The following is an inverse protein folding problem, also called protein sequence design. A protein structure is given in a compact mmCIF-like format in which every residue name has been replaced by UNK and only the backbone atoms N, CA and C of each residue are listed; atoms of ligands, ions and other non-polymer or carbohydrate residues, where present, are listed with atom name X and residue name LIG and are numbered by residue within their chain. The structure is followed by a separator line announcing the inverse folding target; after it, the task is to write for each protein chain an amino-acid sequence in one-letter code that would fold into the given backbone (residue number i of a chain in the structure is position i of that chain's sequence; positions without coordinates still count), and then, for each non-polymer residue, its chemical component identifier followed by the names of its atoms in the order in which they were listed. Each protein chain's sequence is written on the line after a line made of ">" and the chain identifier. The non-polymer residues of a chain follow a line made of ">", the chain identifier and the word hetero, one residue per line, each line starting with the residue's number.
data_IF_740830516405
#
_entry.id   IF_740830516405
#
_cell.length_a   1.000
_cell.length_b   1.000
_cell.length_c   1.000
_cell.angle_alpha   90.00
_cell.angle_beta   90.00
_cell.angle_gamma   90.00
#
_symmetry.space_group_name_H-M   'P 1'
#
loop_
_entity.id
_entity.type
_entity.pdbx_description
1 polymer ?
#
# COMPACT_ATOMS: atom_id res chain seq x y z
N UNK A 1 21.10 -75.18 16.00
CA UNK A 1 19.92 -74.57 16.51
C UNK A 1 20.14 -72.96 16.35
N UNK A 2 19.14 -72.65 15.84
CA UNK A 2 18.96 -70.96 15.04
C UNK A 2 20.21 -70.19 14.14
N UNK A 3 19.72 -70.00 13.09
CA UNK A 3 18.87 -68.87 12.96
C UNK A 3 20.04 -68.48 11.48
N UNK A 4 19.79 -67.33 10.53
CA UNK A 4 18.25 -66.78 10.08
C UNK A 4 18.83 -66.03 8.55
N UNK A 5 17.37 -66.23 8.12
CA UNK A 5 17.51 -65.45 6.36
C UNK A 5 17.31 -64.47 6.59
N UNK A 6 17.67 -63.17 5.82
CA UNK A 6 17.71 -62.18 5.55
C UNK A 6 17.68 -61.76 3.52
N UNK A 7 16.70 -62.00 3.08
CA UNK A 7 16.67 -61.58 1.85
C UNK A 7 16.67 -60.17 1.99
N UNK A 8 17.81 -59.39 0.61
CA UNK A 8 17.50 -58.31 0.43
C UNK A 8 16.44 -57.90 -0.74
N UNK A 9 15.76 -56.95 -0.32
CA UNK A 9 14.49 -56.39 -0.92
C UNK A 9 15.11 -55.21 -1.61
N UNK A 10 15.53 -54.88 -2.94
CA UNK A 10 16.23 -53.77 -3.79
C UNK A 10 14.59 -52.86 -4.31
N UNK A 11 14.38 -51.97 -3.39
CA UNK A 11 13.64 -50.74 -3.32
C UNK A 11 13.73 -49.62 -4.47
N UNK A 12 13.34 -49.90 -5.93
CA UNK A 12 13.50 -49.19 -6.87
C UNK A 12 12.90 -47.45 -6.49
N UNK A 13 13.42 -46.33 -6.23
CA UNK A 13 12.93 -45.06 -5.58
C UNK A 13 12.70 -44.38 -7.11
N UNK A 14 11.19 -43.99 -7.71
CA UNK A 14 11.54 -43.45 -8.80
C UNK A 14 11.52 -41.96 -8.56
N UNK A 15 12.59 -41.07 -9.33
CA UNK A 15 12.88 -39.92 -8.98
C UNK A 15 11.37 -39.36 -9.77
N UNK A 16 10.77 -38.35 -9.02
CA UNK A 16 9.74 -37.47 -9.86
C UNK A 16 10.11 -36.12 -10.18
N UNK A 17 10.48 -35.61 -11.73
CA UNK A 17 10.76 -34.49 -11.55
C UNK A 17 10.33 -32.58 -10.59
N UNK A 18 10.65 -32.68 -9.97
CA UNK A 18 10.17 -31.29 -8.96
C UNK A 18 10.39 -29.75 -10.38
N UNK A 19 9.33 -29.69 -10.32
CA UNK A 19 8.13 -28.16 -11.19
C UNK A 19 8.44 -27.28 -10.46
N UNK A 20 9.66 -26.14 -10.84
CA UNK A 20 10.14 -24.87 -11.02
C UNK A 20 8.72 -24.02 -10.75
N UNK A 21 8.03 -23.46 -9.56
CA UNK A 21 7.78 -22.54 -10.01
C UNK A 21 8.20 -20.95 -10.25
N UNK A 22 7.72 -20.33 -10.72
CA UNK A 22 8.60 -18.80 -10.67
C UNK A 22 8.38 -17.77 -9.92
N UNK A 23 9.28 -17.70 -8.80
CA UNK A 23 8.54 -16.44 -7.41
C UNK A 23 8.16 -15.23 -7.84
N UNK A 24 7.23 -14.53 -7.85
CA UNK A 24 7.51 -12.82 -8.44
C UNK A 24 7.31 -12.04 -6.89
N UNK A 25 8.46 -11.44 -6.61
CA UNK A 25 8.20 -10.34 -5.85
C UNK A 25 8.08 -8.91 -6.61
N UNK A 26 7.88 -7.91 -5.98
CA UNK A 26 7.13 -6.61 -6.39
C UNK A 26 6.02 -6.32 -6.63
N UNK A 27 5.27 -5.31 -6.19
CA UNK A 27 5.65 -4.08 -5.28
C UNK A 27 4.94 -3.40 -6.76
N UNK A 28 4.20 -2.71 -6.54
CA UNK A 28 3.56 -1.12 -7.09
C UNK A 28 2.48 -0.61 -6.51
N UNK A 29 2.45 0.19 -5.88
CA UNK A 29 1.02 1.16 -5.93
C UNK A 29 0.90 1.80 -7.20
N UNK A 30 -0.07 1.06 -7.87
CA UNK A 30 -1.09 1.65 -9.01
C UNK A 30 -2.30 1.80 -9.24
N UNK A 31 -2.49 3.43 -8.77
CA UNK A 31 -4.09 3.46 -8.81
C UNK A 31 -4.38 4.12 -10.30
N UNK A 32 -4.88 2.94 -11.13
CA UNK A 32 -5.94 3.19 -12.56
C UNK A 32 -4.65 3.52 -13.50
N UNK A 33 -4.26 2.35 -14.05
CA UNK A 33 -3.89 1.82 -15.84
C UNK A 33 -5.40 1.75 -15.88
N UNK A 34 -6.04 2.55 -16.76
CA UNK A 34 -6.99 2.89 -17.82
C UNK A 34 -7.08 1.65 -19.09
N UNK A 35 -6.71 0.92 -18.87
CA UNK A 35 -6.97 -0.41 -20.19
C UNK A 35 -8.36 0.27 -20.75
N UNK A 36 -7.72 0.59 -22.25
CA UNK A 36 -8.96 0.86 -23.32
C UNK A 36 -9.48 -0.25 -23.39
N UNK A 37 -11.02 -0.57 -22.73
CA UNK A 37 -12.02 -1.74 -22.60
C UNK A 37 -13.14 -1.11 -23.80
N UNK A 38 -12.61 -1.77 -25.06
CA UNK A 38 -14.27 -1.90 -26.10
C UNK A 38 -14.90 -2.85 -25.48
N UNK A 39 -15.60 -2.89 -24.87
CA UNK A 39 -16.76 -3.71 -24.44
C UNK A 39 -17.47 -3.84 -22.60
N UNK A 40 -19.09 -3.33 -23.37
CA UNK A 40 -20.13 -3.88 -22.85
C UNK A 40 -20.57 -2.55 -22.18
N UNK A 41 -21.62 -2.11 -22.19
CA UNK A 41 -22.69 -1.11 -21.18
C UNK A 41 -22.57 -1.37 -19.92
N UNK A 42 -21.91 -1.99 -19.09
CA UNK A 42 -22.11 -2.16 -17.87
C UNK A 42 -21.65 -1.00 -17.09
N UNK A 43 -22.97 -0.92 -16.42
CA UNK A 43 -23.42 -0.02 -14.90
C UNK A 43 -22.42 -0.31 -14.46
N UNK A 44 -21.51 1.31 -13.74
CA UNK A 44 -20.26 1.02 -12.90
C UNK A 44 -20.17 0.79 -11.68
N UNK A 45 -21.47 0.43 -10.93
CA UNK A 45 -21.64 -0.13 -9.87
C UNK A 45 -22.19 -1.72 -9.81
N UNK A 46 -22.87 -2.10 -10.75
CA UNK A 46 -23.36 -3.27 -10.56
C UNK A 46 -22.68 -4.55 -10.09
N UNK A 47 -23.43 -5.20 -9.50
CA UNK A 47 -22.45 -6.52 -8.55
C UNK A 47 -22.22 -6.13 -7.10
N UNK A 48 -21.79 -4.34 -7.58
CA UNK A 48 -20.92 -4.13 -5.86
C UNK A 48 -21.81 -4.17 -5.13
N UNK A 49 -23.46 -4.18 -5.04
CA UNK A 49 -24.08 -4.36 -4.00
C UNK A 49 -23.79 -5.30 -3.02
N UNK A 50 -23.35 -6.43 -3.56
CA UNK A 50 -23.05 -7.90 -2.72
C UNK A 50 -21.97 -7.60 -1.34
N UNK A 51 -21.17 -6.40 -1.57
CA UNK A 51 -20.46 -6.70 -0.90
C UNK A 51 -20.51 -6.18 0.66
N UNK A 52 -20.04 -6.37 1.25
CA UNK A 52 -20.64 -6.29 2.50
C UNK A 52 -20.20 -4.63 3.49
N UNK A 53 -19.54 -3.87 2.82
CA UNK A 53 -19.56 -2.51 2.87
C UNK A 53 -19.28 -2.34 1.08
N UNK A 54 -20.37 -1.42 1.26
CA UNK A 54 -20.41 -0.81 0.09
C UNK A 54 -19.58 0.34 -0.90
N UNK A 55 -18.83 1.29 0.01
CA UNK A 55 -17.47 1.89 0.05
C UNK A 55 -16.59 1.09 -0.02
N UNK A 56 -16.33 -0.03 0.18
CA UNK A 56 -14.78 -0.65 0.43
C UNK A 56 -15.11 -2.27 -0.25
N UNK A 57 -13.81 -2.31 -0.86
CA UNK A 57 -13.49 -3.95 -1.55
C UNK A 57 -12.98 -4.46 -0.20
N UNK A 58 -13.26 -5.95 -0.82
CA UNK A 58 -12.17 -7.00 0.17
C UNK A 58 -10.81 -6.67 -0.35
N UNK A 59 -10.23 -6.05 -1.17
CA UNK A 59 -9.19 -5.51 -1.40
C UNK A 59 -8.68 -4.41 -0.31
N UNK A 60 -9.16 -3.46 -0.52
CA UNK A 60 -9.07 -2.31 0.07
C UNK A 60 -9.28 -2.74 1.71
N UNK A 61 -10.33 -3.66 2.09
CA UNK A 61 -10.09 -4.06 3.85
C UNK A 61 -8.88 -5.31 4.07
N UNK A 62 -8.53 -5.61 3.34
CA UNK A 62 -7.29 -6.30 3.29
C UNK A 62 -5.83 -5.31 3.46
N UNK A 63 -6.23 -4.87 2.74
CA UNK A 63 -4.81 -3.20 2.92
C UNK A 63 -4.87 -2.14 4.09
N UNK A 64 -6.47 -2.50 4.35
CA UNK A 64 -6.45 -1.30 5.55
C UNK A 64 -5.97 -2.12 6.63
N UNK A 65 -6.29 -3.69 6.64
CA UNK A 65 -5.88 -4.34 8.20
C UNK A 65 -4.58 -4.89 8.04
N UNK A 66 -3.62 -4.78 6.60
CA UNK A 66 -2.11 -4.86 6.63
C UNK A 66 -1.10 -3.24 6.91
N UNK A 67 -1.92 -2.57 7.27
CA UNK A 67 -2.03 -1.31 7.81
C UNK A 67 -1.16 -0.20 6.68
N UNK A 68 -1.63 -0.75 5.29
CA UNK A 68 -1.20 0.13 3.84
C UNK A 68 -1.45 1.50 3.83
N UNK A 69 -0.56 2.13 3.94
CA UNK A 69 -0.91 3.78 3.64
C UNK A 69 -1.90 4.29 2.75
N UNK A 70 -2.40 3.58 1.61
CA UNK A 70 -3.63 3.85 0.98
C UNK A 70 -3.42 5.41 -0.06
N UNK A 71 -2.47 5.54 -0.27
CA UNK A 71 -1.85 7.10 -0.59
C UNK A 71 -2.00 7.83 0.65
N UNK A 72 -1.84 7.76 1.16
CA UNK A 72 -2.73 9.30 2.11
C UNK A 72 -1.34 10.31 2.56
N UNK A 73 -0.30 9.63 2.78
CA UNK A 73 0.79 10.13 2.59
C UNK A 73 1.66 11.40 1.50
N UNK A 74 0.85 10.64 -0.06
CA UNK A 74 1.82 11.14 -0.86
C UNK A 74 1.22 12.59 -0.64
N UNK A 75 1.01 13.60 0.00
CA UNK A 75 1.12 14.80 -0.59
C UNK A 75 2.64 15.08 0.87
N UNK A 76 2.76 14.28 2.15
CA UNK A 76 4.62 14.39 2.72
C UNK A 76 5.35 14.00 1.19
N UNK A 77 4.95 12.77 0.64
CA UNK A 77 6.18 11.72 0.01
C UNK A 77 6.01 12.48 -1.29
N UNK A 78 5.52 13.13 -2.16
CA UNK A 78 5.76 13.62 -3.47
C UNK A 78 6.00 15.00 -3.23
N UNK A 79 6.36 15.82 -1.77
CA UNK A 79 7.08 16.98 -1.67
C UNK A 79 8.27 17.07 -0.96
N UNK A 80 8.66 15.77 -0.95
CA UNK A 80 10.22 15.13 -0.77
C UNK A 80 10.31 14.93 0.99
N UNK A 81 9.70 14.82 2.04
CA UNK A 81 9.39 14.28 2.90
C UNK A 81 9.72 12.96 2.82
N UNK A 82 10.87 11.84 3.29
CA UNK A 82 10.78 10.64 3.27
C UNK A 82 9.93 9.84 4.54
N UNK A 83 9.32 8.43 4.11
CA UNK A 83 8.33 8.27 4.63
C UNK A 83 9.38 6.92 5.09
N UNK A 84 8.92 6.66 6.46
CA UNK A 84 9.95 5.56 6.96
C UNK A 84 10.17 4.12 6.29
N UNK A 85 9.36 3.39 5.57
CA UNK A 85 9.36 2.19 4.69
C UNK A 85 10.44 2.35 3.68
N UNK A 86 10.08 3.35 2.92
CA UNK A 86 11.36 3.34 2.16
C UNK A 86 12.67 3.81 2.24
N UNK A 87 12.37 4.38 3.35
CA UNK A 87 13.86 5.06 4.18
C UNK A 87 14.47 3.87 4.12
N UNK A 88 13.95 2.97 4.87
CA UNK A 88 14.45 1.35 5.07
C UNK A 88 15.34 1.38 3.82
N UNK A 89 14.77 0.76 3.11
CA UNK A 89 14.01 0.03 1.84
C UNK A 89 16.17 1.00 1.17
N UNK A 90 16.13 2.17 0.88
CA UNK A 90 16.87 2.82 0.72
C UNK A 90 18.34 3.24 1.80
N UNK A 91 18.41 2.26 2.85
CA UNK A 91 18.95 3.06 4.16
C UNK A 91 20.63 2.98 3.74
N UNK A 92 20.91 1.93 2.79
CA UNK A 92 22.44 1.88 2.45
C UNK A 92 22.71 2.97 1.63
N UNK A 93 22.23 3.20 0.33
CA UNK A 93 22.08 4.38 -0.68
C UNK A 93 22.06 5.69 0.15
N UNK A 94 21.65 5.69 0.41
CA UNK A 94 21.28 7.37 1.54
C UNK A 94 22.34 7.53 2.75
N UNK A 95 22.78 6.42 2.87
CA UNK A 95 24.18 6.58 4.01
C UNK A 95 23.71 6.93 5.31
N UNK A 96 22.03 5.92 5.76
CA UNK A 96 21.88 6.18 7.57
C UNK A 96 22.99 5.38 8.05
N UNK A 97 22.68 5.92 9.28
CA UNK A 97 24.29 5.28 10.59
C UNK A 97 23.32 4.47 11.23
N UNK A 98 23.54 3.62 11.97
CA UNK A 98 23.18 2.75 12.27
C UNK A 98 21.75 2.77 13.41
N UNK A 99 22.27 4.19 14.11
CA UNK A 99 21.37 4.52 15.12
C UNK A 99 20.32 5.33 14.17
N UNK A 100 20.24 6.07 13.48
CA UNK A 100 19.24 6.24 12.55
C UNK A 100 18.06 4.90 11.64
N UNK A 101 18.92 4.27 11.29
CA UNK A 101 18.35 2.94 10.73
C UNK A 101 17.39 2.39 12.14
N UNK A 102 17.62 2.44 13.39
CA UNK A 102 17.08 1.91 13.81
C UNK A 102 15.92 2.84 14.79
N UNK A 103 16.19 4.08 15.06
CA UNK A 103 15.21 5.01 15.30
C UNK A 103 13.65 5.24 13.43
N UNK A 104 14.55 4.53 12.57
CA UNK A 104 13.32 4.49 11.54
C UNK A 104 12.43 3.24 11.71
N UNK A 105 13.53 2.28 11.86
CA UNK A 105 12.44 1.15 12.51
C UNK A 105 11.55 1.57 13.65
N UNK A 106 11.78 2.19 14.68
CA UNK A 106 10.72 1.95 15.43
C UNK A 106 9.40 2.86 15.24
N UNK A 107 9.75 4.00 14.41
CA UNK A 107 8.75 4.78 13.89
C UNK A 107 8.43 4.35 12.86
N UNK A 108 8.30 3.18 12.04
CA UNK A 108 7.85 2.29 11.33
C UNK A 108 6.99 1.07 12.03
N UNK A 109 7.55 0.67 12.77
CA UNK A 109 6.89 -0.30 13.76
C UNK A 109 5.28 0.34 14.29
N UNK A 110 5.62 1.58 14.97
CA UNK A 110 4.84 1.87 15.30
C UNK A 110 3.95 2.78 14.53
N UNK A 111 3.60 3.20 13.48
CA UNK A 111 3.27 3.76 12.49
C UNK A 111 2.49 2.38 12.23
N UNK A 112 2.91 1.14 11.82
CA UNK A 112 2.01 0.07 11.54
C UNK A 112 1.23 -0.56 12.49
N UNK A 113 1.46 -0.26 14.02
CA UNK A 113 0.61 -1.02 14.52
C UNK A 113 -0.49 0.07 15.00
N UNK A 114 -0.07 1.37 14.54
CA UNK A 114 -1.79 2.54 14.71
C UNK A 114 -2.32 2.56 13.64
N UNK A 115 -1.71 2.27 12.48
CA UNK A 115 -2.47 2.49 11.04
C UNK A 115 -3.57 1.30 11.36
N UNK A 116 -3.10 -0.04 11.94
CA UNK A 116 -3.99 -1.20 11.83
C UNK A 116 -5.28 -0.83 12.97
N UNK A 117 -4.64 -0.41 13.68
CA UNK A 117 -6.17 -0.02 14.94
C UNK A 117 -7.08 1.30 14.33
N UNK A 118 -6.56 2.23 13.60
CA UNK A 118 -7.23 3.44 13.11
C UNK A 118 -7.87 2.85 11.97
N UNK A 119 -7.54 1.93 11.18
CA UNK A 119 -8.25 1.24 10.20
C UNK A 119 -9.31 0.32 10.48
N UNK A 120 -9.06 -0.62 11.67
CA UNK A 120 -10.13 -1.41 11.99
C UNK A 120 -11.21 -0.12 12.53
N UNK A 121 -10.94 1.23 13.15
CA UNK A 121 -11.98 1.90 13.53
C UNK A 121 -12.63 2.67 12.10
N UNK A 122 -11.66 2.84 11.41
CA UNK A 122 -12.40 3.27 9.78
C UNK A 122 -13.18 2.64 9.37
N UNK A 123 -12.88 1.25 9.30
CA UNK A 123 -13.79 -0.14 8.62
C UNK A 123 -15.01 0.13 9.50
N UNK A 124 -15.49 -0.28 10.90
CA UNK A 124 -16.35 -0.33 11.39
C UNK A 124 -17.41 0.71 11.49
N UNK A 125 -16.71 2.24 11.22
CA UNK A 125 -17.65 3.69 10.71
C UNK A 125 -18.04 3.62 9.56
N UNK A 126 -17.64 3.07 8.72
CA UNK A 126 -18.22 2.95 7.26
C UNK A 126 -19.52 1.50 7.35
N UNK A 127 -19.10 0.45 8.05
CA UNK A 127 -19.86 -0.90 8.05
C UNK A 127 -21.26 0.28 8.86
N UNK A 128 -21.08 0.75 10.03
CA UNK A 128 -22.19 1.59 10.83
C UNK A 128 -23.36 2.09 9.49
N UNK A 129 -22.18 3.01 8.60
CA UNK A 129 -23.27 4.13 7.50
C UNK A 129 -23.76 3.04 6.55
N UNK A 130 -22.93 1.94 5.94
CA UNK A 130 -24.02 1.09 5.21
C UNK A 130 -24.90 0.59 5.62
N UNK A 131 -24.68 -0.24 7.22
CA UNK A 131 -25.86 -0.81 7.73
C UNK A 131 -26.77 0.23 8.34
N UNK A 132 -26.87 1.19 8.10
CA UNK A 132 -27.63 2.60 8.30
C UNK A 132 -28.91 2.59 7.15
N UNK A 133 -28.15 2.40 6.36
CA UNK A 133 -29.16 2.45 4.73
C UNK A 133 -29.43 0.95 4.23
N UNK A 134 -29.16 0.03 4.72
CA UNK A 134 -29.87 -1.13 4.62
C UNK A 134 -30.82 -1.87 5.42
N UNK A 135 -30.58 -1.33 6.80
CA UNK A 135 -31.70 -1.52 7.87
C UNK A 135 -32.77 -0.46 7.85
N UNK A 136 -33.11 0.39 7.13
CA UNK A 136 -34.03 1.37 8.05
C UNK A 136 -34.32 3.25 7.25
N UNK A 137 -33.56 3.27 6.32
CA UNK A 137 -33.77 4.93 6.15
C UNK A 137 -33.12 5.77 7.29
N UNK A 138 -31.70 6.15 7.06
CA UNK A 138 -31.66 7.17 8.61
C UNK A 138 -31.91 8.23 7.96
N UNK A 139 -32.15 9.21 9.42
CA UNK A 139 -33.01 10.35 9.13
C UNK A 139 -31.67 11.32 8.67
N UNK A 140 -31.80 12.97 8.09
CA UNK A 140 -30.55 13.91 8.04
C UNK A 140 -30.03 14.17 9.25
N UNK A 141 -30.10 13.80 10.43
CA UNK A 141 -29.46 13.95 11.57
C UNK A 141 -28.90 12.79 11.88
N UNK A 142 -29.02 11.47 11.80
CA UNK A 142 -28.38 10.11 12.08
C UNK A 142 -27.28 10.07 11.10
N UNK A 143 -27.32 10.15 9.41
CA UNK A 143 -26.64 10.17 8.41
C UNK A 143 -25.52 12.00 8.48
N UNK A 144 -26.03 12.80 9.05
CA UNK A 144 -25.20 14.17 9.29
C UNK A 144 -23.67 13.22 10.66
N UNK A 145 -24.30 12.55 11.77
CA UNK A 145 -23.79 11.94 12.36
C UNK A 145 -22.34 10.97 11.90
N UNK A 146 -23.44 9.77 11.43
CA UNK A 146 -22.94 8.65 10.98
C UNK A 146 -21.34 9.02 9.58
N UNK A 147 -21.55 10.12 8.62
CA UNK A 147 -20.64 10.52 7.58
C UNK A 147 -19.67 11.39 8.64
N UNK A 148 -19.84 12.02 9.79
CA UNK A 148 -18.68 12.63 10.22
C UNK A 148 -18.02 11.92 11.12
N UNK A 149 -18.42 10.78 11.73
CA UNK A 149 -17.80 9.70 12.36
C UNK A 149 -16.34 8.87 11.21
N UNK A 150 -17.24 8.60 10.16
CA UNK A 150 -16.36 8.00 8.76
C UNK A 150 -15.21 9.24 9.32
N UNK A 151 -16.11 9.96 8.50
CA UNK A 151 -14.48 11.34 7.98
C UNK A 151 -13.71 11.67 9.42
N UNK A 152 -13.96 11.64 10.11
CA UNK A 152 -12.95 11.54 11.58
C UNK A 152 -12.47 10.31 11.37
N UNK A 153 -12.60 9.39 11.62
CA UNK A 153 -11.56 7.59 11.41
C UNK A 153 -10.54 8.11 10.16
N UNK A 154 -11.32 8.00 8.96
CA UNK A 154 -10.55 8.31 7.90
C UNK A 154 -9.37 9.66 8.00
N UNK A 155 -9.42 10.78 8.91
CA UNK A 155 -9.18 11.42 8.91
C UNK A 155 -7.24 11.04 10.09
N UNK A 156 -8.39 10.56 10.80
CA UNK A 156 -7.22 9.96 12.25
C UNK A 156 -6.28 8.80 11.02
N UNK A 157 -6.45 7.85 10.35
CA UNK A 157 -6.14 6.91 9.84
C UNK A 157 -4.66 7.78 8.93
N UNK A 158 -4.62 8.77 8.16
CA UNK A 158 -4.61 9.66 7.02
C UNK A 158 -3.56 10.09 7.81
N UNK A 159 -4.05 10.72 9.22
CA UNK A 159 -2.84 11.38 10.00
C UNK A 159 -1.80 10.80 10.58
N UNK A 160 -1.79 9.21 11.20
CA UNK A 160 -0.90 8.59 11.39
C UNK A 160 0.01 7.97 10.25
N UNK A 161 0.09 7.95 8.96
CA UNK A 161 0.79 8.00 7.72
C UNK A 161 1.61 9.49 7.74
N UNK A 162 0.73 10.50 7.56
CA UNK A 162 1.31 11.59 7.45
C UNK A 162 2.74 12.05 8.47
N UNK A 163 1.91 11.75 9.97
CA UNK A 163 2.72 12.28 10.71
C UNK A 163 4.06 11.42 11.03
N UNK A 164 4.37 10.54 10.14
CA UNK A 164 5.68 9.61 10.08
C UNK A 164 6.76 10.25 9.11
N UNK A 165 5.81 10.42 8.60
CA UNK A 165 6.98 11.83 7.49
C UNK A 165 7.59 12.76 8.03
N UNK A 166 6.78 13.31 9.20
CA UNK A 166 7.24 14.61 10.41
C UNK A 166 8.05 14.34 11.02
N UNK A 167 7.87 12.81 11.72
CA UNK A 167 9.40 12.39 12.18
C UNK A 167 10.44 11.60 11.79
N UNK A 168 10.27 11.26 10.60
CA UNK A 168 11.57 10.87 9.83
C UNK A 168 12.17 11.76 9.90
N UNK A 169 11.76 13.44 9.26
CA UNK A 169 12.98 14.53 8.68
C UNK A 169 13.87 14.88 9.95
N UNK A 170 12.99 14.84 11.18
CA UNK A 170 13.97 15.66 12.22
C UNK A 170 15.24 15.28 12.79
N UNK A 171 15.53 13.72 12.01
CA UNK A 171 17.05 13.63 12.78
C UNK A 171 17.55 12.67 11.44
N UNK A 172 17.37 13.30 9.84
CA UNK A 172 18.09 13.37 8.82
C UNK A 172 18.55 14.73 8.37
N UNK A 173 19.95 14.50 7.83
CA UNK A 173 20.40 15.72 7.31
C UNK A 173 19.62 15.69 5.95
N UNK A 174 20.39 17.16 5.48
CA UNK A 174 19.90 18.03 4.44
C UNK A 174 20.22 17.30 3.09
N UNK A 175 21.25 16.38 3.26
CA UNK A 175 21.95 15.77 2.49
C UNK A 175 21.42 14.53 1.86
N UNK A 176 20.82 13.71 3.13
CA UNK A 176 20.40 12.64 3.26
C UNK A 176 19.03 12.42 2.81
N UNK A 177 17.89 13.72 3.21
CA UNK A 177 16.88 13.97 2.30
C UNK A 177 17.21 13.91 0.96
N UNK A 178 18.00 14.85 0.30
CA UNK A 178 18.23 15.30 -1.03
C UNK A 178 18.96 13.90 -2.06
N UNK A 179 19.79 13.07 -0.88
CA UNK A 179 19.87 11.81 -1.44
C UNK A 179 18.27 10.56 -1.61
N UNK A 180 17.66 10.74 -0.56
CA UNK A 180 16.08 10.55 -0.78
C UNK A 180 15.27 10.60 -1.87
N UNK A 181 15.29 12.07 -2.03
CA UNK A 181 14.15 12.80 -3.10
C UNK A 181 15.03 12.27 -4.62
N UNK A 182 16.19 11.83 -4.95
CA UNK A 182 16.63 11.87 -6.13
C UNK A 182 16.79 9.82 -6.28
N UNK A 183 17.20 9.34 -5.48
CA UNK A 183 16.75 7.78 -5.58
C UNK A 183 15.41 7.41 -5.63
N UNK A 184 14.38 8.46 -5.19
CA UNK A 184 13.22 7.95 -5.58
C UNK A 184 13.11 8.65 -6.88
N UNK A 185 13.08 9.70 -7.46
CA UNK A 185 12.94 10.20 -8.39
C UNK A 185 12.35 11.56 -8.63
N UNK A 186 12.45 12.26 -7.42
CA UNK A 186 11.60 13.67 -7.00
C UNK A 186 11.97 14.75 -7.30
N UNK A 187 13.81 14.92 -7.83
CA UNK A 187 14.61 15.31 -7.63
C UNK A 187 14.90 15.83 -9.36
N UNK A 188 13.96 15.82 -10.13
CA UNK A 188 13.82 16.00 -11.44
C UNK A 188 12.66 16.79 -11.66
N UNK A 189 12.60 17.48 -13.16
CA UNK A 189 11.52 17.72 -13.34
C UNK A 189 10.60 17.03 -14.94
N UNK A 190 10.03 16.62 -14.42
CA UNK A 190 9.11 15.55 -15.65
C UNK A 190 9.07 15.87 -16.73
N UNK A 191 9.04 17.24 -16.99
CA UNK A 191 8.68 18.17 -18.50
C UNK A 191 9.72 18.16 -19.09
N UNK A 192 10.94 18.10 -18.30
CA UNK A 192 12.69 18.25 -19.07
C UNK A 192 12.92 16.82 -19.60
N UNK A 193 12.66 16.13 -18.78
CA UNK A 193 13.13 14.10 -18.74
C UNK A 193 11.73 13.58 -19.40
N UNK A 194 11.83 13.34 -20.74
CA UNK A 194 10.85 12.00 -21.71
C UNK A 194 11.50 11.38 -21.33
N UNK A 195 11.28 10.12 -21.11
CA UNK A 195 12.29 8.49 -20.82
C UNK A 195 12.39 7.95 -22.25
N UNK A 196 13.37 7.46 -22.78
CA UNK A 196 13.56 6.59 -23.68
C UNK A 196 12.12 5.65 -24.41
N UNK A 197 11.78 5.44 -25.58
CA UNK A 197 10.57 5.13 -25.73
C UNK A 197 9.08 5.70 -25.75
N UNK A 198 9.47 6.81 -25.13
CA UNK A 198 8.01 7.52 -24.96
C UNK A 198 8.08 8.27 -25.45
N UNK A 199 6.60 8.78 -26.17
CA UNK A 199 6.07 9.87 -27.59
C UNK A 199 6.70 11.28 -26.67
N UNK A 200 7.03 12.27 -26.84
CA UNK A 200 7.03 13.34 -25.58
C UNK A 200 5.82 14.54 -25.79
N UNK A 201 4.51 14.61 -26.37
CA UNK A 201 3.93 15.18 -26.37
C UNK A 201 2.88 14.35 -25.23
N UNK A 202 2.57 12.86 -25.38
CA UNK A 202 1.72 12.32 -24.80
C UNK A 202 2.71 12.36 -23.30
N UNK A 203 3.64 12.60 -23.00
CA UNK A 203 4.81 12.41 -21.41
C UNK A 203 4.67 13.54 -21.20
N UNK A 204 4.35 14.61 -21.55
CA UNK A 204 4.35 16.09 -21.31
C UNK A 204 2.66 16.44 -20.50
N UNK A 205 2.06 15.82 -22.14
CA UNK A 205 0.40 16.28 -21.40
C UNK A 205 -0.05 15.27 -20.22
N UNK A 206 0.54 13.83 -19.51
CA UNK A 206 0.30 13.20 -18.47
C UNK A 206 0.99 14.05 -17.65
N UNK A 207 1.76 14.92 -17.63
CA UNK A 207 2.33 15.28 -16.30
C UNK A 207 2.32 16.65 -16.21
N UNK A 208 1.03 17.50 -16.63
CA UNK A 208 0.58 18.65 -16.82
C UNK A 208 1.52 19.34 -17.12
N UNK A 209 2.67 18.88 -18.18
CA UNK A 209 3.92 20.37 -18.41
C UNK A 209 2.85 21.24 -19.73
N UNK A 210 3.72 22.22 -19.15
CA UNK A 210 2.48 23.59 -20.40
C UNK A 210 3.72 23.65 -21.63
#
# INVERSE_FOLDING_TARGET
>A
MIGSKAAVLLSLLALAPISAAPGHAEGAGGHQGHQQHQGDDAQPYAGQQTRRIKSLSDADIAELRAGKGWGFALPAELNGWPGPAHLLELAPQIGLSAAQIEQVRQIHHEMAAEAQRAAEDFIAAEDRLDQAFASGNPDADELRRLVSEAGAARADLRYVHLSRHLQTVQFLSGEQIAAYNRLRGYAADPCDKVPDGHDPAMWRMHNNCE
#
